data_IF_574854992237
#
_entry.id   IF_574854992237
#
_cell.length_a   1.000
_cell.length_b   1.000
_cell.length_c   1.000
_cell.angle_alpha   90.00
_cell.angle_beta   90.00
_cell.angle_gamma   90.00
#
_symmetry.space_group_name_H-M   'P 1'
#
loop_
_entity.id
_entity.type
_entity.pdbx_description
1 polymer ?
#
# COMPACT_ATOMS: atom_id res chain seq x y z
N UNK A 1 8.64 12.37 -18.46
CA UNK A 1 8.60 11.43 -16.82
C UNK A 1 6.87 10.88 -17.15
N UNK A 2 6.47 9.55 -17.86
CA UNK A 2 5.30 9.02 -17.58
C UNK A 2 5.22 9.08 -15.89
N UNK A 3 4.23 9.53 -15.80
CA UNK A 3 3.34 9.66 -14.09
C UNK A 3 2.89 8.58 -13.95
N UNK A 4 3.55 7.57 -13.51
CA UNK A 4 3.30 5.97 -13.05
C UNK A 4 1.69 6.05 -12.12
N UNK A 5 0.34 6.49 -12.79
CA UNK A 5 -0.67 6.01 -12.05
C UNK A 5 -0.85 4.64 -11.54
N UNK A 6 -1.14 4.89 -10.38
CA UNK A 6 -1.63 3.77 -9.58
C UNK A 6 -2.85 3.49 -9.67
N UNK A 7 -3.43 2.77 -9.90
CA UNK A 7 -4.32 1.83 -9.40
C UNK A 7 -4.78 2.04 -7.83
N UNK A 8 -6.38 2.03 -7.61
CA UNK A 8 -6.60 2.21 -6.18
C UNK A 8 -6.20 0.93 -5.50
N UNK A 9 -5.70 0.21 -5.70
CA UNK A 9 -5.21 -1.06 -5.00
C UNK A 9 -3.98 -0.94 -5.08
N UNK A 10 -3.28 -0.69 -5.91
CA UNK A 10 -2.22 -0.39 -5.67
C UNK A 10 -1.51 0.63 -4.96
N UNK A 11 -2.26 1.69 -4.67
CA UNK A 11 -2.56 3.01 -3.58
C UNK A 11 -2.74 2.70 -2.03
N UNK A 12 -4.10 1.38 -2.21
CA UNK A 12 -3.80 0.93 -0.70
C UNK A 12 -3.26 0.16 -0.24
N UNK A 13 -2.42 -0.70 -0.94
CA UNK A 13 -1.15 -1.63 -0.59
C UNK A 13 -0.02 -0.69 -0.23
N UNK A 14 0.17 0.56 -0.82
CA UNK A 14 1.65 1.44 -0.57
C UNK A 14 1.38 1.90 0.68
N UNK A 15 0.02 2.64 1.19
CA UNK A 15 -0.42 2.76 2.04
C UNK A 15 -0.39 2.03 3.12
N UNK A 16 -0.80 1.20 3.27
CA UNK A 16 -0.41 0.34 4.11
C UNK A 16 1.21 -0.41 4.29
N UNK A 17 2.03 -0.61 3.31
CA UNK A 17 3.33 -0.67 3.70
C UNK A 17 4.10 0.81 4.58
N UNK A 18 3.50 1.93 4.12
CA UNK A 18 3.62 2.83 4.98
C UNK A 18 3.27 3.11 6.38
N UNK A 19 1.95 2.60 6.93
CA UNK A 19 1.48 2.70 7.86
C UNK A 19 2.37 1.29 9.01
N UNK A 20 3.00 0.38 7.74
CA UNK A 20 3.33 -0.81 8.73
C UNK A 20 4.70 -0.29 8.88
N UNK A 21 5.25 0.58 8.58
CA UNK A 21 6.70 0.86 9.32
C UNK A 21 8.03 -0.34 9.26
N UNK A 22 8.59 -1.04 8.29
CA UNK A 22 9.37 -1.78 8.80
C UNK A 22 8.77 -3.28 8.77
N UNK A 23 7.32 -3.72 9.31
CA UNK A 23 6.56 -4.93 9.88
C UNK A 23 5.75 -5.21 8.28
N UNK A 24 6.06 -4.85 7.02
CA UNK A 24 5.49 -4.88 6.16
C UNK A 24 5.68 -6.35 5.63
N UNK A 25 4.90 -7.62 5.75
CA UNK A 25 5.12 -8.41 4.69
C UNK A 25 3.65 -8.74 4.18
N UNK A 26 3.86 -9.70 3.40
CA UNK A 26 2.51 -9.95 2.76
C UNK A 26 1.10 -10.44 3.50
N UNK A 27 1.32 -11.35 4.74
CA UNK A 27 0.36 -11.50 5.46
C UNK A 27 0.09 -10.47 6.46
N UNK A 28 0.83 -9.57 6.95
CA UNK A 28 0.42 -8.33 8.02
C UNK A 28 -0.29 -7.36 7.22
N UNK A 29 -0.14 -6.96 5.79
CA UNK A 29 -0.57 -6.25 4.59
C UNK A 29 -2.46 -6.70 4.53
N UNK A 30 -2.10 -7.97 4.30
CA UNK A 30 -3.64 -8.61 4.72
C UNK A 30 -4.39 -8.00 5.95
N UNK A 31 -4.10 -8.71 7.05
CA UNK A 31 -4.49 -8.50 7.83
C UNK A 31 -4.94 -7.37 8.37
N UNK A 32 -3.86 -5.86 7.68
CA UNK A 32 -4.30 -4.64 8.15
C UNK A 32 -4.82 -3.95 7.33
N UNK A 33 -5.22 -4.52 6.09
CA UNK A 33 -6.44 -4.04 4.70
C UNK A 33 -8.06 -4.40 5.68
N UNK A 34 -7.80 -5.89 5.82
CA UNK A 34 -8.91 -6.42 6.48
C UNK A 34 -9.40 -5.36 7.08
N UNK A 35 -8.83 -5.11 8.54
CA UNK A 35 -9.12 -4.66 9.59
C UNK A 35 -9.77 -2.97 9.33
N UNK A 36 -8.72 -2.14 8.30
CA UNK A 36 -9.24 -1.08 8.40
C UNK A 36 -10.00 -0.77 7.31
N UNK A 37 -10.56 -1.80 5.84
CA UNK A 37 -11.55 -1.51 5.12
C UNK A 37 -12.13 -2.51 4.64
N UNK A 38 -12.47 -3.12 5.86
CA UNK A 38 -13.42 -4.33 6.00
C UNK A 38 -13.52 -5.14 4.33
N UNK A 39 -11.88 -5.78 4.13
CA UNK A 39 -12.00 -5.68 2.80
C UNK A 39 -10.99 -6.88 2.21
N UNK A 40 -11.76 -8.43 2.32
CA UNK A 40 -10.83 -9.39 2.43
C UNK A 40 -9.96 -9.59 0.91
N UNK A 41 -8.68 -9.87 0.81
CA UNK A 41 -8.18 -9.74 -0.22
C UNK A 41 -6.64 -11.19 -0.37
N UNK A 42 -6.67 -11.94 -1.42
CA UNK A 42 -5.91 -12.76 -1.53
C UNK A 42 -4.48 -12.23 -1.82
N UNK A 43 -3.46 -13.76 -1.14
CA UNK A 43 -2.18 -13.32 -0.63
C UNK A 43 -1.25 -13.31 -2.36
N UNK A 44 -1.85 -14.15 -3.20
CA UNK A 44 -1.94 -13.60 -4.58
C UNK A 44 -2.11 -12.03 -5.52
N UNK A 45 -3.19 -11.67 -4.77
CA UNK A 45 -3.28 -10.42 -5.37
C UNK A 45 -2.10 -9.27 -4.55
N UNK A 46 -2.09 -9.29 -3.38
CA UNK A 46 -0.87 -8.64 -2.69
C UNK A 46 -0.01 -8.92 -3.12
N UNK A 47 0.60 -10.01 -3.34
CA UNK A 47 2.32 -10.55 -4.00
C UNK A 47 2.40 -9.78 -5.49
N UNK A 48 1.31 -9.79 -6.10
CA UNK A 48 1.47 -9.12 -7.45
C UNK A 48 2.17 -7.88 -7.24
N UNK A 49 0.83 -6.95 -6.27
CA UNK A 49 1.18 -5.71 -6.30
C UNK A 49 2.10 -4.90 -5.70
N UNK A 50 2.49 -5.83 -4.47
CA UNK A 50 4.19 -5.63 -4.09
C UNK A 50 4.99 -5.38 -4.70
N UNK A 51 5.50 -6.47 -5.76
CA UNK A 51 6.12 -7.22 -6.87
C UNK A 51 6.19 -5.56 -7.88
N UNK A 52 4.70 -5.33 -8.48
CA UNK A 52 4.86 -4.37 -9.93
C UNK A 52 5.07 -2.96 -8.60
N UNK A 53 4.50 -2.80 -7.76
CA UNK A 53 4.93 -1.42 -6.67
C UNK A 53 6.84 -1.41 -6.46
N UNK A 54 7.28 -2.66 -6.69
CA UNK A 54 8.93 -2.54 -6.38
C UNK A 54 9.32 -2.14 -7.76
N UNK A 55 9.25 -2.71 -8.72
CA UNK A 55 9.43 -2.78 -10.54
C UNK A 55 9.14 -1.16 -10.46
N UNK A 56 7.87 -0.18 -9.78
CA UNK A 56 7.90 1.35 -10.27
C UNK A 56 8.90 1.77 -9.84
N UNK A 57 9.69 1.10 -8.73
CA UNK A 57 10.42 1.94 -7.80
C UNK A 57 10.11 2.51 -6.02
N UNK A 58 8.85 2.26 -6.07
CA UNK A 58 7.82 3.15 -5.12
C UNK A 58 8.14 2.04 -3.88
N UNK A 59 8.57 1.26 -3.50
CA UNK A 59 9.29 -0.19 -2.80
C UNK A 59 10.32 -0.74 -3.03
N UNK A 60 11.40 -0.86 -1.95
CA UNK A 60 12.17 -1.38 -1.60
C UNK A 60 11.96 -3.29 -0.88
N UNK A 61 12.43 -4.03 -1.14
CA UNK A 61 12.16 -5.20 -0.32
C UNK A 61 13.67 -5.75 0.55
N UNK A 62 13.07 -6.48 1.15
CA UNK A 62 14.53 -7.52 1.63
C UNK A 62 14.28 -8.63 2.27
N UNK A 63 14.70 -9.64 2.55
CA UNK A 63 14.89 -11.21 3.16
C UNK A 63 14.92 -10.84 4.52
N UNK A 64 14.56 -10.31 5.36
CA UNK A 64 14.47 -10.64 6.94
C UNK A 64 15.25 -11.61 7.30
N UNK A 65 15.53 -11.57 8.79
CA UNK A 65 15.58 -12.27 9.62
C UNK A 65 15.15 -13.67 9.55
N UNK A 66 15.78 -14.94 9.43
CA UNK A 66 15.10 -16.25 10.08
C UNK A 66 14.81 -15.97 11.74
N UNK A 67 12.89 -16.33 11.52
CA UNK A 67 12.50 -15.95 12.35
C UNK A 67 12.74 -17.32 12.66
N UNK A 68 13.28 -17.95 14.01
CA UNK A 68 13.62 -18.20 15.30
C UNK A 68 12.29 -19.74 15.38
N UNK A 69 11.00 -19.27 14.67
CA UNK A 69 10.06 -20.23 14.59
C UNK A 69 10.35 -21.55 13.82
N UNK A 70 9.84 -22.76 14.75
CA UNK A 70 10.16 -23.76 13.89
C UNK A 70 10.02 -23.75 12.25
N UNK A 71 10.72 -24.19 11.52
CA UNK A 71 10.94 -24.48 9.89
C UNK A 71 11.23 -22.80 9.18
N UNK A 72 11.91 -22.24 9.76
CA UNK A 72 12.58 -21.05 9.35
C UNK A 72 12.39 -20.71 7.70
N UNK A 73 11.35 -20.19 7.36
CA UNK A 73 11.02 -19.54 5.93
C UNK A 73 11.60 -17.97 6.11
N UNK A 74 12.33 -17.50 5.23
CA UNK A 74 12.43 -16.24 5.35
C UNK A 74 11.05 -15.33 4.83
N UNK A 75 11.11 -14.18 5.77
CA UNK A 75 10.01 -13.39 5.15
C UNK A 75 10.77 -12.06 4.66
N UNK A 76 9.63 -11.99 3.76
CA UNK A 76 10.12 -10.58 2.61
C UNK A 76 9.68 -9.15 3.06
N UNK A 77 10.36 -8.51 3.55
CA UNK A 77 9.48 -7.20 4.58
C UNK A 77 10.03 -6.35 2.90
N UNK A 78 9.06 -5.25 3.20
CA UNK A 78 8.87 -4.32 1.87
C UNK A 78 8.57 -2.77 2.79
N UNK A 79 9.85 -1.77 2.60
CA UNK A 79 9.38 -0.31 2.85
C UNK A 79 9.47 0.63 1.37
N UNK A 80 8.55 1.62 2.10
CA UNK A 80 7.81 2.53 1.35
C UNK A 80 9.57 3.56 0.81
N UNK A 81 9.76 3.50 -0.63
CA UNK A 81 10.88 4.55 -1.07
C UNK A 81 10.51 5.77 -0.83
N UNK A 82 11.50 6.54 -1.06
CA UNK A 82 11.11 8.39 -0.89
C UNK A 82 10.16 8.68 -2.01
N UNK A 83 10.50 7.87 -3.33
CA UNK A 83 9.96 8.43 -4.46
C UNK A 83 8.24 7.70 -3.94
N UNK A 84 8.22 6.84 -3.59
CA UNK A 84 6.61 5.85 -3.55
C UNK A 84 6.12 6.90 -2.25
N UNK A 85 6.63 7.47 -1.50
CA UNK A 85 6.41 8.66 -0.38
C UNK A 85 5.75 9.90 -1.06
N UNK A 86 7.02 10.39 -2.22
CA UNK A 86 6.39 11.78 -2.91
C UNK A 86 5.39 11.47 -3.88
N UNK A 87 4.77 9.82 -4.20
CA UNK A 87 3.75 9.92 -4.75
C UNK A 87 2.33 9.66 -4.33
N UNK A 88 2.54 9.26 -2.81
CA UNK A 88 1.57 9.28 -1.92
C UNK A 88 1.10 10.36 -1.77
N UNK A 89 2.21 11.71 -1.58
CA UNK A 89 1.45 12.58 -0.84
C UNK A 89 0.78 13.28 -2.71
N UNK A 90 1.29 13.82 -3.39
CA UNK A 90 0.84 13.94 -3.90
C UNK A 90 -0.68 12.97 -4.52
N UNK A 91 -1.42 12.13 -4.67
CA UNK A 91 -2.51 11.30 -4.65
C UNK A 91 -3.05 11.79 -3.51
N UNK A 92 -2.87 12.35 -2.42
CA UNK A 92 -3.52 12.05 -1.59
C UNK A 92 -4.12 14.11 -1.65
N UNK A 93 -2.86 14.82 -2.26
CA UNK A 93 -3.21 16.16 -2.60
C UNK A 93 -4.71 16.19 -3.79
N UNK A 94 -4.09 15.50 -4.96
CA UNK A 94 -5.26 15.39 -5.98
C UNK A 94 -6.30 15.01 -5.45
N UNK A 95 -6.69 14.17 -4.63
CA UNK A 95 -7.87 13.65 -4.07
C UNK A 95 -8.68 13.98 -2.87
N UNK A 96 -7.88 14.64 -2.26
CA UNK A 96 -8.33 15.65 -0.88
C UNK A 96 -8.65 17.40 -2.22
N UNK A 97 -8.14 17.43 -2.97
CA UNK A 97 -8.89 18.65 -3.85
C UNK A 97 -9.58 18.58 -4.86
N UNK A 98 -10.52 16.88 -5.08
CA UNK A 98 -11.59 16.86 -5.59
C UNK A 98 -12.78 16.68 -5.04
N UNK A 99 -12.34 15.61 -3.42
CA UNK A 99 -13.10 15.76 -2.24
C UNK A 99 -13.72 16.86 -2.10
N UNK A 100 -12.60 18.09 -1.82
CA UNK A 100 -13.42 19.90 -1.50
C UNK A 100 -14.11 20.49 -2.62
N UNK A 101 -13.98 19.57 -3.60
CA UNK A 101 -14.85 20.02 -4.54
C UNK A 101 -16.40 20.12 -4.70
N UNK A 102 -16.41 18.97 -4.26
CA UNK A 102 -17.93 17.86 -4.22
C UNK A 102 -18.84 19.28 -4.11
N UNK A 103 -19.91 19.70 -4.38
CA UNK A 103 -20.94 20.46 -4.29
C UNK A 103 -21.98 20.04 -2.57
N UNK A 104 -21.55 20.62 -1.91
CA UNK A 104 -22.86 20.32 -0.71
C UNK A 104 -24.18 20.66 -1.49
N UNK A 105 -24.65 19.36 -1.71
CA UNK A 105 -25.97 18.99 -1.73
C UNK A 105 -26.92 19.53 -0.97
N UNK A 106 -27.26 20.61 -0.92
CA UNK A 106 -28.18 20.99 -0.18
C UNK A 106 -29.79 20.16 -0.54
N UNK A 107 -29.83 18.77 0.31
CA UNK A 107 -30.92 18.38 0.22
C UNK A 107 -32.10 19.11 1.34
N UNK A 108 -32.92 20.04 0.45
CA UNK A 108 -34.07 20.21 0.62
C UNK A 108 -35.02 19.05 1.28
N UNK A 109 -35.01 18.79 2.14
CA UNK A 109 -36.19 17.59 2.71
C UNK A 109 -37.29 18.04 2.95
#
# INVERSE_FOLDING_TARGET
MNKSTLGEFEEIVLLIVAILSGDAYSVTIISEIEERLDRNVSLGAVQTVLKRLEKKGLLTSDLGDATNERGGKRKRLYEITAEGQELLDLNKAQRNSLWNAIPKLSFNF
#
